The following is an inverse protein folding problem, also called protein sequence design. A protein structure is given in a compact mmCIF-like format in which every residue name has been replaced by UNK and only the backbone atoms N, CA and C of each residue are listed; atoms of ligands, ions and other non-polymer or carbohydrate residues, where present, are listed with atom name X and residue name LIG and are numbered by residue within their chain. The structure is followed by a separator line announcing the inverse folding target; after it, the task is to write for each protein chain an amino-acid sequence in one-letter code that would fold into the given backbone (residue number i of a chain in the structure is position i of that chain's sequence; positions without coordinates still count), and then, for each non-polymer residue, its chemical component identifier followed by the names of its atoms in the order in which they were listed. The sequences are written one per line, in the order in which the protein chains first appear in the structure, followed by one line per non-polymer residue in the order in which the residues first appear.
data_IF_135568438213
#
_entry.id   IF_135568438213
#
_cell.length_a   1.000
_cell.length_b   1.000
_cell.length_c   1.000
_cell.angle_alpha   90.00
_cell.angle_beta   90.00
_cell.angle_gamma   90.00
#
_symmetry.space_group_name_H-M   'P 1'
#
loop_
_entity.id
_entity.type
_entity.pdbx_description
1 polymer ?
#
# COMPACT_ATOMS: atom_id res chain seq x y z
N UNK A 1 2.80 -6.99 -7.69
CA UNK A 1 2.95 -6.85 -9.12
C UNK A 1 1.29 -5.73 -9.12
N UNK A 2 1.75 -4.23 -9.31
CA UNK A 2 0.63 -2.85 -9.18
C UNK A 2 -0.02 -2.58 -10.50
N UNK A 3 -1.05 -2.22 -10.38
CA UNK A 3 -2.14 -2.18 -11.58
C UNK A 3 -2.09 -0.57 -11.16
N UNK A 4 -2.19 0.21 -12.30
CA UNK A 4 -1.96 1.50 -12.13
C UNK A 4 -3.95 1.92 -12.60
N UNK A 5 -4.12 2.88 -11.69
CA UNK A 5 -5.68 3.27 -11.38
C UNK A 5 -6.34 3.93 -12.61
N UNK A 6 -5.28 4.21 -13.16
CA UNK A 6 -5.36 5.61 -14.77
C UNK A 6 -5.49 4.88 -15.93
N UNK A 7 -4.49 3.84 -16.04
CA UNK A 7 -4.07 3.33 -17.22
C UNK A 7 -4.30 1.39 -17.71
N UNK A 8 -4.55 1.56 -16.26
CA UNK A 8 -4.33 -0.29 -15.86
C UNK A 8 -2.67 -0.93 -16.26
N UNK A 9 -1.67 -0.24 -16.44
CA UNK A 9 -0.27 -0.28 -16.43
C UNK A 9 0.08 -1.01 -15.75
N UNK A 10 0.14 -2.89 -15.48
CA UNK A 10 1.24 -3.02 -14.56
C UNK A 10 2.57 -2.64 -13.85
N UNK A 11 2.54 -2.19 -12.79
CA UNK A 11 4.15 -1.70 -12.36
C UNK A 11 4.43 -2.96 -11.18
N UNK A 12 5.71 -3.12 -11.76
CA UNK A 12 6.50 -4.47 -10.83
C UNK A 12 7.16 -3.84 -9.54
N UNK A 13 8.02 -2.73 -9.96
CA UNK A 13 8.81 -1.65 -9.02
C UNK A 13 8.12 -0.86 -8.49
N UNK A 14 7.97 -1.35 -6.94
CA UNK A 14 8.08 0.17 -6.44
C UNK A 14 8.59 1.28 -5.86
N UNK A 15 8.50 2.09 -6.04
CA UNK A 15 9.49 3.40 -5.03
C UNK A 15 9.66 2.79 -3.63
N UNK A 16 8.80 3.00 -3.11
CA UNK A 16 8.94 2.69 -1.75
C UNK A 16 7.64 2.43 -1.46
N UNK A 17 8.01 1.44 -0.33
CA UNK A 17 7.14 1.17 1.08
C UNK A 17 7.24 1.35 2.40
N UNK A 18 6.26 1.47 2.99
CA UNK A 18 5.97 1.24 4.39
C UNK A 18 4.80 0.90 5.41
N UNK A 19 5.14 0.70 6.31
CA UNK A 19 4.05 0.56 7.15
C UNK A 19 3.14 1.28 7.87
N UNK A 20 1.83 1.45 8.33
CA UNK A 20 1.01 1.76 8.87
C UNK A 20 -0.02 0.87 9.87
N UNK A 21 0.01 1.61 10.76
CA UNK A 21 -0.80 0.90 11.91
C UNK A 21 -2.09 2.08 12.28
N UNK A 22 -3.27 1.42 12.03
CA UNK A 22 -4.18 2.47 13.05
C UNK A 22 -4.35 2.48 14.50
N UNK A 23 -5.24 3.00 14.85
CA UNK A 23 -5.75 3.02 15.86
C UNK A 23 -6.34 1.78 16.53
N UNK A 24 -5.59 1.25 17.76
CA UNK A 24 -5.94 0.12 18.46
C UNK A 24 -7.62 -0.08 18.69
N UNK A 25 -8.24 -1.28 18.59
CA UNK A 25 -9.33 -1.87 18.73
C UNK A 25 -9.85 -1.88 20.32
N UNK A 26 -11.23 -2.33 20.85
CA UNK A 26 -11.97 -2.37 21.97
C UNK A 26 -10.65 -3.36 22.79
N UNK A 27 -10.34 -4.33 22.10
CA UNK A 27 -8.87 -5.62 22.20
C UNK A 27 -7.80 -5.56 22.33
N UNK A 28 -7.59 -3.87 22.14
CA UNK A 28 -6.26 -4.03 21.93
C UNK A 28 -5.28 -4.44 20.85
N UNK A 29 -5.93 -4.43 19.82
CA UNK A 29 -5.45 -5.28 18.38
C UNK A 29 -5.44 -3.94 17.36
N UNK A 30 -4.57 -3.64 16.82
CA UNK A 30 -4.52 -2.35 15.65
C UNK A 30 -4.33 -2.98 13.76
N UNK A 31 -4.99 -2.60 13.29
CA UNK A 31 -4.79 -3.19 11.98
C UNK A 31 -3.46 -2.23 11.05
N UNK A 32 -2.32 -2.87 10.73
CA UNK A 32 -1.11 -2.93 10.03
C UNK A 32 -0.97 -2.96 8.33
N UNK A 33 -1.65 -2.21 7.68
CA UNK A 33 -1.20 -1.88 6.20
C UNK A 33 0.25 -1.45 6.19
N UNK A 34 0.49 -2.19 5.29
CA UNK A 34 1.70 -2.34 4.14
C UNK A 34 1.28 -1.65 2.91
N UNK A 35 1.82 -0.11 2.67
CA UNK A 35 0.98 0.64 1.90
C UNK A 35 2.58 0.91 0.56
N UNK A 36 2.87 0.35 -0.21
CA UNK A 36 3.68 0.45 -1.64
C UNK A 36 3.27 1.95 -2.64
N UNK A 37 4.25 2.74 -2.89
CA UNK A 37 3.89 3.76 -3.61
C UNK A 37 5.09 3.35 -5.06
N UNK A 38 4.38 3.16 -6.19
CA UNK A 38 4.48 3.15 -7.44
C UNK A 38 4.45 4.07 -8.47
N UNK A 39 5.41 4.36 -9.20
CA UNK A 39 5.36 5.76 -10.25
C UNK A 39 4.64 4.63 -11.72
N UNK A 40 3.65 4.92 -11.97
CA UNK A 40 3.36 4.71 -13.52
C UNK A 40 4.44 5.28 -14.68
N UNK A 41 4.70 4.03 -15.01
CA UNK A 41 5.36 4.89 -16.68
C UNK A 41 4.62 5.28 -17.92
N UNK A 42 3.80 4.54 -18.19
CA UNK A 42 3.22 4.80 -18.85
C UNK A 42 2.59 6.67 -18.80
N UNK A 43 1.91 6.89 -17.13
CA UNK A 43 1.27 7.80 -17.02
C UNK A 43 2.35 8.85 -16.58
N UNK A 44 3.80 8.67 -15.94
CA UNK A 44 4.47 9.29 -15.50
C UNK A 44 3.77 10.11 -13.80
N UNK A 45 2.65 9.42 -13.50
CA UNK A 45 1.98 9.70 -12.04
C UNK A 45 2.27 8.51 -10.70
N UNK A 46 2.76 9.05 -10.15
CA UNK A 46 2.45 8.08 -8.64
C UNK A 46 1.16 8.19 -8.15
N UNK A 47 0.86 6.34 -7.57
CA UNK A 47 -0.13 6.18 -7.18
C UNK A 47 0.29 4.83 -5.55
N UNK A 48 -0.77 4.93 -4.61
CA UNK A 48 -0.38 4.15 -3.97
C UNK A 48 -1.21 2.63 -3.86
N UNK A 49 -0.78 1.63 -3.32
CA UNK A 49 -1.31 0.35 -3.17
C UNK A 49 -1.36 -0.35 -2.10
N UNK A 50 -2.09 -0.70 -1.54
CA UNK A 50 -1.77 -1.41 -0.19
C UNK A 50 -1.56 -3.18 -0.72
N UNK A 51 -0.58 -3.68 -0.33
CA UNK A 51 0.14 -4.47 -0.53
C UNK A 51 0.18 -5.48 0.85
N UNK A 52 -0.14 -5.61 1.88
CA UNK A 52 -0.46 -6.22 2.76
C UNK A 52 -1.51 -5.71 4.06
N UNK A 53 -1.96 -6.54 4.58
CA UNK A 53 -3.43 -6.07 5.91
C UNK A 53 -2.98 -7.04 6.62
N UNK A 54 -2.49 -6.91 8.01
CA UNK A 54 -2.70 -7.55 9.17
C UNK A 54 -2.84 -7.10 10.58
N UNK A 55 -3.41 -8.42 10.72
CA UNK A 55 -3.55 -7.41 12.44
C UNK A 55 -2.33 -8.02 13.63
N UNK A 56 -2.04 -6.58 14.30
CA UNK A 56 -0.77 -6.99 14.59
C UNK A 56 -1.70 -6.33 16.88
N UNK A 57 -1.10 -6.65 17.64
CA UNK A 57 -1.08 -6.25 18.63
C UNK A 57 -0.55 -5.03 19.04
N UNK A 58 -1.47 -3.72 19.77
CA UNK A 58 -1.51 -2.39 19.65
C UNK A 58 0.02 -3.00 20.67
#
# INVERSE_FOLDING_TARGET
MAKCPKCGTNVSKERKSWKMAGRPDRSGKRMQLEIGLFDCPKCNKAFRVVLSKKKIPA
#
